data_IF_407181649304
#
_entry.id   IF_407181649304
#
_cell.length_a   1.000
_cell.length_b   1.000
_cell.length_c   1.000
_cell.angle_alpha   90.00
_cell.angle_beta   90.00
_cell.angle_gamma   90.00
#
_symmetry.space_group_name_H-M   'P 1'
#
loop_
_entity.id
_entity.type
_entity.pdbx_description
1 polymer ?
#
# COMPACT_ATOMS: atom_id res chain seq x y z
N UNK A 1 15.14 13.40 -1.96
CA UNK A 1 14.66 12.76 -3.23
C UNK A 1 14.31 14.16 -4.14
N UNK A 2 13.88 13.43 -5.22
CA UNK A 2 13.07 14.86 -6.66
C UNK A 2 11.70 14.46 -6.06
N UNK A 3 11.07 15.91 -5.64
CA UNK A 3 9.48 16.21 -5.94
C UNK A 3 9.13 14.64 -7.12
N UNK A 4 9.15 15.21 -8.03
CA UNK A 4 9.00 14.46 -9.25
C UNK A 4 8.84 12.99 -9.29
N UNK A 5 9.74 12.58 -9.05
CA UNK A 5 10.11 10.81 -8.18
C UNK A 5 8.50 10.53 -7.70
N UNK A 6 8.77 11.16 -5.79
CA UNK A 6 7.76 11.13 -5.54
C UNK A 6 6.29 10.88 -6.11
N UNK A 7 5.96 11.89 -7.06
CA UNK A 7 4.53 12.68 -7.57
C UNK A 7 4.77 11.21 -8.41
N UNK A 8 5.60 10.97 -9.39
CA UNK A 8 5.47 9.87 -10.46
C UNK A 8 5.16 8.39 -9.37
N UNK A 9 5.80 8.29 -8.49
CA UNK A 9 5.58 6.71 -7.48
C UNK A 9 4.31 6.77 -7.53
N UNK A 10 3.50 8.07 -6.55
CA UNK A 10 2.28 8.27 -5.99
C UNK A 10 1.31 7.59 -7.24
N UNK A 11 1.96 8.11 -8.48
CA UNK A 11 -0.05 8.33 -9.72
C UNK A 11 0.60 6.89 -10.17
N UNK A 12 1.78 6.39 -10.30
CA UNK A 12 1.62 5.21 -10.93
C UNK A 12 1.12 3.69 -9.60
N UNK A 13 1.76 3.97 -8.53
CA UNK A 13 0.64 3.11 -7.05
C UNK A 13 -0.58 3.35 -7.21
N UNK A 14 -1.10 3.96 -7.88
CA UNK A 14 -2.74 4.77 -7.55
C UNK A 14 -3.59 3.71 -8.62
N UNK A 15 -2.44 4.31 -10.06
CA UNK A 15 -2.58 3.67 -11.53
C UNK A 15 -2.96 2.02 -11.67
N UNK A 16 -1.95 1.53 -10.67
CA UNK A 16 -1.82 -0.28 -10.48
C UNK A 16 -2.93 -0.34 -10.09
N UNK A 17 -3.32 -0.08 -8.31
CA UNK A 17 -4.81 -0.07 -7.60
C UNK A 17 -6.01 0.13 -8.58
N UNK A 18 -6.12 0.79 -9.57
CA UNK A 18 -6.98 1.14 -10.15
C UNK A 18 -7.67 0.67 -11.36
N UNK A 19 -6.45 -0.35 -12.03
CA UNK A 19 -6.29 -0.98 -12.98
C UNK A 19 -6.66 -2.11 -12.36
N UNK A 20 -5.86 -2.67 -11.17
CA UNK A 20 -6.31 -4.04 -10.77
C UNK A 20 -7.56 -4.40 -10.22
N UNK A 21 -7.82 -3.38 -9.56
CA UNK A 21 -9.26 -3.25 -8.65
C UNK A 21 -10.78 -3.41 -9.54
N UNK A 22 -10.45 -1.98 -10.18
CA UNK A 22 -11.16 -2.25 -11.42
C UNK A 22 -11.62 -3.40 -12.45
N UNK A 23 -10.88 -4.09 -12.73
CA UNK A 23 -10.20 -4.86 -13.68
C UNK A 23 -10.71 -6.72 -12.55
N UNK A 24 -10.83 -6.33 -11.51
CA UNK A 24 -11.78 -7.68 -10.34
C UNK A 24 -12.89 -7.38 -10.65
N UNK A 25 -13.47 -6.25 -10.61
CA UNK A 25 -14.75 -5.88 -10.30
C UNK A 25 -15.74 -6.11 -11.68
N UNK A 26 -14.71 -5.73 -13.15
CA UNK A 26 -14.84 -6.16 -14.30
C UNK A 26 -15.23 -7.49 -14.37
N UNK A 27 -13.90 -8.39 -13.74
CA UNK A 27 -14.24 -9.27 -13.89
C UNK A 27 -15.52 -10.19 -13.23
N UNK A 28 -16.12 -9.78 -12.51
CA UNK A 28 -17.19 -10.32 -11.64
C UNK A 28 -18.53 -9.96 -11.94
N UNK A 29 -18.51 -8.57 -12.91
CA UNK A 29 -19.76 -7.99 -13.45
C UNK A 29 -20.04 -7.84 -14.80
N UNK A 30 -19.38 -8.18 -15.72
CA UNK A 30 -19.49 -8.51 -17.15
C UNK A 30 -19.92 -9.69 -17.13
N UNK A 31 -21.18 -9.85 -17.99
CA UNK A 31 -21.39 -11.17 -18.34
C UNK A 31 -20.26 -11.95 -19.62
N UNK A 32 -19.93 -13.10 -19.67
CA UNK A 32 -18.95 -13.97 -20.80
C UNK A 32 -17.37 -14.07 -19.85
N UNK A 33 -17.21 -13.36 -18.80
CA UNK A 33 -15.65 -13.33 -18.46
C UNK A 33 -15.89 -14.80 -17.41
N UNK A 34 -14.51 -15.42 -17.13
CA UNK A 34 -14.70 -16.26 -16.19
C UNK A 34 -15.20 -16.36 -14.86
N UNK A 35 -15.33 -14.87 -14.29
CA UNK A 35 -15.28 -14.38 -12.88
C UNK A 35 -16.68 -14.05 -12.78
N UNK A 36 -17.86 -14.01 -13.63
CA UNK A 36 -19.00 -13.52 -13.78
C UNK A 36 -19.47 -14.32 -12.52
N UNK A 37 -20.72 -13.23 -11.73
CA UNK A 37 -21.10 -14.03 -10.44
C UNK A 37 -20.33 -15.11 -9.55
N UNK A 38 -18.57 -14.18 -9.43
CA UNK A 38 -17.65 -14.60 -8.39
C UNK A 38 -18.25 -14.28 -6.89
N UNK A 39 -19.04 -13.23 -7.03
CA UNK A 39 -19.25 -12.80 -5.46
C UNK A 39 -18.47 -11.80 -4.54
N UNK A 40 -18.92 -11.44 -3.36
CA UNK A 40 -18.01 -10.76 -2.39
C UNK A 40 -16.64 -11.18 -2.16
N UNK A 41 -16.43 -12.54 -2.00
CA UNK A 41 -15.00 -13.09 -1.94
C UNK A 41 -14.18 -13.12 -3.05
N UNK A 42 -14.39 -12.83 -4.46
CA UNK A 42 -13.43 -12.48 -5.29
C UNK A 42 -13.22 -11.17 -5.36
N UNK A 43 -14.45 -10.38 -5.02
CA UNK A 43 -13.72 -8.97 -5.02
C UNK A 43 -13.26 -8.30 -4.25
N UNK A 44 -13.09 -8.99 -2.60
CA UNK A 44 -12.47 -8.71 -1.52
C UNK A 44 -10.75 -8.98 -1.25
N UNK A 45 -10.78 -10.24 -2.14
CA UNK A 45 -9.20 -10.77 -2.69
C UNK A 45 -8.96 -10.20 -2.97
N UNK A 46 -9.41 -9.98 -4.06
CA UNK A 46 -8.79 -9.35 -5.78
C UNK A 46 -8.42 -7.72 -5.46
N UNK A 47 -9.49 -6.56 -4.68
CA UNK A 47 -9.08 -5.26 -4.23
C UNK A 47 -7.70 -5.46 -3.34
N UNK A 48 -7.47 -6.55 -2.04
CA UNK A 48 -6.94 -7.08 -1.26
C UNK A 48 -5.28 -6.98 -2.19
N UNK A 49 -5.29 -8.14 -3.04
CA UNK A 49 -4.05 -7.67 -3.87
C UNK A 49 -3.87 -6.36 -4.37
N UNK A 50 -4.71 -5.86 -5.31
CA UNK A 50 -4.71 -4.69 -5.99
C UNK A 50 -4.04 -3.76 -4.81
N UNK A 51 -4.27 -3.50 -3.79
CA UNK A 51 -3.92 -2.54 -3.02
C UNK A 51 -2.70 -2.80 -2.70
N UNK A 52 -2.09 -4.24 -2.23
CA UNK A 52 -0.72 -4.54 -2.10
C UNK A 52 0.13 -4.20 -3.76
N UNK A 53 -0.13 -4.81 -4.68
CA UNK A 53 0.90 -4.29 -5.66
C UNK A 53 0.84 -2.79 -5.91
N UNK A 54 -0.21 -1.76 -5.69
CA UNK A 54 0.06 -0.21 -5.25
C UNK A 54 0.95 -0.11 -4.65
N UNK A 55 0.59 -0.34 -3.61
CA UNK A 55 1.65 -0.26 -2.27
C UNK A 55 3.55 -0.45 -2.55
N UNK A 56 3.41 -1.43 -3.32
CA UNK A 56 4.62 -2.34 -3.66
C UNK A 56 5.29 -1.22 -5.12
N UNK A 57 4.45 -0.81 -5.76
CA UNK A 57 5.23 0.11 -6.94
C UNK A 57 5.01 1.57 -6.49
N UNK A 58 4.09 1.96 -5.50
CA UNK A 58 4.80 3.13 -4.59
C UNK A 58 5.66 3.36 -3.54
N UNK A 59 6.63 2.64 -3.51
CA UNK A 59 7.34 1.81 -2.33
C UNK A 59 8.37 3.35 -1.84
N UNK A 60 8.68 3.77 -3.33
CA UNK A 60 9.60 5.20 -3.25
C UNK A 60 9.15 6.00 -2.77
N UNK A 61 8.28 6.51 -2.69
CA UNK A 61 7.29 7.74 -1.89
C UNK A 61 6.77 7.55 -0.38
N UNK A 62 7.07 6.33 0.00
CA UNK A 62 6.12 5.99 1.02
C UNK A 62 4.75 5.07 1.43
N UNK A 63 4.62 5.18 -0.18
CA UNK A 63 3.60 4.23 -0.72
C UNK A 63 1.91 5.19 0.07
N UNK A 64 2.09 6.10 -0.11
CA UNK A 64 0.40 7.15 0.43
C UNK A 64 -0.66 6.40 -0.60
N UNK A 65 -0.38 6.17 -1.70
CA UNK A 65 -1.59 5.82 -2.74
C UNK A 65 -2.97 6.22 -2.83
N UNK A 66 -2.94 7.11 -1.63
CA UNK A 66 -4.23 8.42 -0.97
C UNK A 66 -3.99 9.39 -0.45
N UNK A 67 -4.86 10.38 -1.36
CA UNK A 67 -4.83 11.68 -1.06
C UNK A 67 -5.08 11.61 1.11
N UNK A 68 -6.27 10.65 1.45
CA UNK A 68 -6.84 10.55 2.61
C UNK A 68 -5.44 10.22 3.42
N UNK A 69 -4.84 9.55 3.18
CA UNK A 69 -3.55 8.65 3.89
C UNK A 69 -2.51 10.27 3.96
N UNK A 70 -2.11 10.89 3.16
CA UNK A 70 -1.33 12.08 3.68
C UNK A 70 -2.03 13.08 3.78
N UNK A 71 -3.44 12.97 4.43
CA UNK A 71 -3.85 13.93 4.93
C UNK A 71 -3.66 13.71 6.77
N UNK A 72 -3.86 12.49 6.74
CA UNK A 72 -3.75 11.19 7.86
C UNK A 72 -2.72 11.60 8.60
N UNK A 73 -1.51 11.23 7.84
CA UNK A 73 0.11 11.77 8.63
C UNK A 73 0.18 13.29 8.42
N UNK A 74 -0.77 14.08 7.73
CA UNK A 74 -0.38 15.32 7.89
C UNK A 74 -0.65 15.72 9.07
N UNK A 75 -1.98 15.49 9.64
CA UNK A 75 -2.98 15.44 11.26
C UNK A 75 -1.73 15.10 12.36
N UNK A 76 -1.47 13.86 12.13
CA UNK A 76 -0.64 12.87 13.30
C UNK A 76 1.00 13.50 12.90
N UNK A 77 1.48 14.44 12.38
CA UNK A 77 2.83 14.47 12.51
C UNK A 77 3.77 13.48 12.49
N UNK A 78 2.97 12.88 11.85
CA UNK A 78 4.00 11.52 11.49
C UNK A 78 4.53 11.49 10.02
N UNK A 79 6.19 11.32 9.77
CA UNK A 79 6.68 11.47 8.87
C UNK A 79 6.62 9.86 7.94
N UNK A 80 6.50 8.89 8.80
CA UNK A 80 6.33 7.48 8.16
C UNK A 80 5.29 6.74 8.82
N UNK A 81 4.66 5.91 7.85
CA UNK A 81 3.14 5.27 8.33
C UNK A 81 3.69 4.13 9.20
N UNK A 82 4.83 3.64 9.07
CA UNK A 82 5.43 2.35 10.38
C UNK A 82 6.29 3.14 10.83
N UNK A 83 7.02 3.60 11.93
CA UNK A 83 8.45 4.07 12.30
C UNK A 83 9.07 2.63 12.24
N UNK A 84 10.09 3.08 11.23
CA UNK A 84 11.68 1.97 11.26
C UNK A 84 11.52 1.93 12.27
N UNK A 85 11.66 1.09 13.46
CA UNK A 85 11.78 0.62 14.84
C UNK A 85 13.52 -0.26 14.25
N UNK A 86 14.48 0.86 14.36
CA UNK A 86 15.92 0.13 14.69
C UNK A 86 15.97 0.20 15.83
N UNK A 87 15.49 -0.88 16.86
CA UNK A 87 15.07 -1.85 17.99
C UNK A 87 17.47 -2.09 17.03
N UNK A 88 18.23 -0.99 17.29
CA UNK A 88 19.34 -1.91 18.27
C UNK A 88 18.77 -2.54 19.26
N UNK A 89 18.99 -3.38 19.48
CA UNK A 89 19.06 -4.67 20.52
C UNK A 89 19.96 -4.03 21.75
N UNK A 90 20.05 -2.80 22.23
CA UNK A 90 20.80 -2.52 23.32
C UNK A 90 21.04 -3.38 24.42
N UNK A 91 22.37 -4.69 23.88
CA UNK A 91 22.81 -5.30 24.73
C UNK A 91 22.81 -4.67 25.86
N UNK A 92 21.90 -5.16 27.28
CA UNK A 92 22.23 -4.10 28.61
C UNK A 92 23.68 -4.79 29.26
N UNK A 93 24.67 -3.90 29.24
CA UNK A 93 26.26 -3.91 29.32
C UNK A 93 26.43 -4.80 31.02
N UNK A 94 25.19 -3.97 31.57
CA UNK A 94 25.26 -5.12 32.72
C UNK A 94 24.96 -6.62 33.42
N UNK A 95 24.23 -6.87 31.92
CA UNK A 95 24.40 -8.54 32.17
C UNK A 95 25.68 -9.28 31.39
N UNK A 96 27.04 -8.62 30.90
CA UNK A 96 27.87 -9.11 30.25
C UNK A 96 28.64 -8.90 31.33
N UNK A 97 28.79 -8.36 32.63
CA UNK A 97 29.42 -8.15 33.77
C UNK A 97 28.96 -9.04 35.29
N UNK A 98 28.52 -10.30 34.59
CA UNK A 98 27.93 -11.48 36.27
C UNK A 98 28.12 -12.65 35.35
#
# INVERSE_FOLDING_TARGET
>A
MSLGIVFLSEVFGTMMLTLLGCGVVANVALKGTKGNNGGFLMVTWGWGIAVFAGVFVAAKSGAHLNPAVTLGLLVNQKAEYAPRRSRGFRVNPDVLRR
#
